data_IF_953234693821
#
_entry.id   IF_953234693821
#
_cell.length_a   1.000
_cell.length_b   1.000
_cell.length_c   1.000
_cell.angle_alpha   90.00
_cell.angle_beta   90.00
_cell.angle_gamma   90.00
#
_symmetry.space_group_name_H-M   'P 1'
#
loop_
_entity.id
_entity.type
_entity.pdbx_description
1 polymer ?
#
# COMPACT_ATOMS: atom_id res chain seq x y z
N UNK A 1 -14.17 -9.58 -8.05
CA UNK A 1 -13.93 -10.59 -6.75
C UNK A 1 -12.13 -10.93 -7.42
N UNK A 2 -11.59 -11.45 -8.60
CA UNK A 2 -10.64 -11.99 -8.74
C UNK A 2 -9.84 -10.50 -8.74
N UNK A 3 -10.14 -9.79 -9.32
CA UNK A 3 -9.40 -8.22 -9.24
C UNK A 3 -8.62 -7.86 -7.95
N UNK A 4 -9.85 -7.90 -7.31
CA UNK A 4 -9.52 -7.40 -5.31
C UNK A 4 -8.72 -8.30 -4.73
N UNK A 5 -8.87 -9.48 -4.86
CA UNK A 5 -7.84 -10.78 -4.65
C UNK A 5 -6.28 -10.32 -5.13
N UNK A 6 -6.27 -10.08 -6.71
CA UNK A 6 -4.84 -9.80 -6.76
C UNK A 6 -4.36 -8.52 -6.21
N UNK A 7 -5.14 -7.16 -6.33
CA UNK A 7 -4.46 -6.17 -5.67
C UNK A 7 -3.95 -6.35 -4.32
N UNK A 8 -4.97 -7.15 -3.37
CA UNK A 8 -4.68 -7.34 -1.88
C UNK A 8 -3.39 -8.49 -1.92
N UNK A 9 -2.68 -9.31 -2.62
CA UNK A 9 -1.66 -10.07 -2.67
C UNK A 9 -0.92 -9.20 -2.87
N UNK A 10 -0.80 -8.01 -3.94
CA UNK A 10 0.33 -7.47 -4.43
C UNK A 10 0.94 -6.78 -3.71
N UNK A 11 -0.34 -6.51 -2.71
CA UNK A 11 -0.37 -5.15 -1.54
C UNK A 11 0.80 -5.90 -0.46
N UNK A 12 0.49 -7.29 -0.47
CA UNK A 12 1.29 -8.31 0.80
C UNK A 12 2.53 -8.35 0.65
N UNK A 13 2.71 -8.44 -0.57
CA UNK A 13 4.09 -9.20 -1.34
C UNK A 13 5.14 -7.71 -1.94
N UNK A 14 4.52 -6.63 -1.86
CA UNK A 14 5.03 -5.23 -1.84
C UNK A 14 5.92 -5.50 -0.31
N UNK A 15 7.28 -4.94 -0.47
CA UNK A 15 7.65 -5.08 0.54
C UNK A 15 8.00 -3.23 1.19
N UNK A 16 7.14 -3.31 2.19
CA UNK A 16 7.34 -1.57 2.93
C UNK A 16 5.81 -1.49 3.66
N UNK A 17 5.09 -0.11 3.30
CA UNK A 17 4.01 0.10 3.53
C UNK A 17 3.56 -0.36 1.77
N UNK A 18 2.09 -0.44 2.29
CA UNK A 18 0.95 -0.60 1.24
C UNK A 18 -0.40 -0.29 1.76
N UNK A 19 -0.93 0.79 1.18
CA UNK A 19 -2.83 1.06 1.55
C UNK A 19 -3.28 0.43 0.53
N UNK A 20 -4.67 -0.21 0.66
CA UNK A 20 -5.34 -0.68 -0.15
C UNK A 20 -6.97 -0.06 0.28
N UNK A 21 -7.59 1.00 -0.62
CA UNK A 21 -8.56 1.16 -0.60
C UNK A 21 -10.01 0.44 -1.66
N UNK A 22 -11.07 -0.07 -0.77
CA UNK A 22 -11.62 -1.16 -1.54
C UNK A 22 -13.19 0.03 -1.80
N UNK A 23 -13.40 0.62 -2.79
CA UNK A 23 -14.62 0.71 -2.66
C UNK A 23 -15.80 -0.40 -3.18
N UNK A 24 -17.06 -0.37 -2.10
CA UNK A 24 -17.91 -0.84 -1.49
C UNK A 24 -19.10 -0.17 -1.25
N UNK A 25 -20.12 -0.52 -2.60
CA UNK A 25 -21.48 0.09 -2.62
C UNK A 25 -22.11 -0.23 -1.89
N UNK A 26 -22.89 0.70 -0.71
CA UNK A 26 -23.90 0.29 0.06
C UNK A 26 -25.17 0.23 -0.48
N UNK A 27 -25.79 -0.25 -1.22
CA UNK A 27 -27.16 -0.48 -1.49
C UNK A 27 -28.57 -0.83 -0.91
N UNK A 28 -28.31 -0.85 0.12
CA UNK A 28 -29.24 -0.51 1.81
C UNK A 28 -29.62 1.27 1.78
N UNK A 29 -28.33 1.85 1.35
CA UNK A 29 -28.92 3.64 2.08
C UNK A 29 -28.53 4.16 0.36
N UNK A 30 -27.80 3.74 -0.52
CA UNK A 30 -27.19 4.27 -1.46
C UNK A 30 -28.09 3.96 -2.70
N UNK A 31 -29.04 4.29 -2.93
CA UNK A 31 -29.75 3.24 -4.35
C UNK A 31 -29.00 4.21 -5.73
N UNK A 32 -28.42 5.11 -6.08
CA UNK A 32 -27.84 5.78 -6.64
C UNK A 32 -26.10 5.11 -7.14
N UNK A 33 -25.09 5.23 -6.12
CA UNK A 33 -24.10 4.49 -6.53
C UNK A 33 -23.63 2.78 -6.21
N UNK A 34 -24.96 2.57 -7.32
CA UNK A 34 -25.14 0.93 -7.03
C UNK A 34 -23.76 -0.20 -7.48
N UNK A 35 -24.00 -1.55 -7.29
CA UNK A 35 -22.78 -1.84 -8.31
C UNK A 35 -22.83 -2.49 -9.76
N UNK A 36 -24.22 -2.00 -10.00
CA UNK A 36 -23.92 -1.44 -11.93
C UNK A 36 -23.58 -0.08 -11.95
N UNK A 37 -24.08 0.62 -11.58
CA UNK A 37 -23.21 2.19 -11.20
C UNK A 37 -21.54 2.29 -11.36
N UNK A 38 -21.50 1.46 -10.44
CA UNK A 38 -19.82 1.06 -10.93
C UNK A 38 -19.39 0.47 -11.93
N UNK A 39 -19.54 -0.93 -11.79
CA UNK A 39 -19.45 -1.74 -13.62
C UNK A 39 -19.39 -0.80 -14.32
N UNK A 40 -19.99 0.00 -15.18
CA UNK A 40 -20.02 0.81 -15.98
C UNK A 40 -19.03 1.73 -16.34
N UNK A 41 -18.61 2.22 -15.00
CA UNK A 41 -17.34 3.51 -14.94
C UNK A 41 -16.16 2.52 -14.29
N UNK A 42 -16.11 1.56 -14.06
CA UNK A 42 -14.91 1.02 -13.92
C UNK A 42 -13.52 0.93 -14.80
N UNK A 43 -12.74 1.73 -14.59
CA UNK A 43 -11.37 1.23 -16.05
C UNK A 43 -10.09 1.05 -14.87
N UNK A 44 -9.01 -0.32 -15.54
CA UNK A 44 -8.00 -0.98 -14.92
C UNK A 44 -7.14 -0.24 -15.17
N UNK A 45 -6.28 0.66 -14.54
CA UNK A 45 -4.80 1.11 -14.63
C UNK A 45 -4.12 0.23 -15.56
N UNK A 46 -4.13 -1.28 -15.28
CA UNK A 46 -3.30 -2.01 -16.00
C UNK A 46 -3.60 -2.38 -17.29
N UNK A 47 -4.83 -1.69 -17.79
CA UNK A 47 -5.03 -1.63 -19.12
C UNK A 47 -4.94 -0.39 -20.54
N UNK A 48 -4.44 0.26 -19.55
CA UNK A 48 -4.32 2.12 -19.83
C UNK A 48 -3.22 2.18 -20.32
N UNK A 49 -2.78 2.40 -21.69
CA UNK A 49 -1.87 2.45 -22.98
C UNK A 49 -1.03 3.42 -21.58
N UNK A 50 0.48 3.28 -21.93
CA UNK A 50 1.38 4.22 -21.48
C UNK A 50 1.14 4.69 -20.06
N UNK A 51 -0.18 3.98 -19.04
CA UNK A 51 0.06 4.15 -17.67
C UNK A 51 1.53 3.51 -16.69
N UNK A 52 1.95 4.19 -16.21
CA UNK A 52 3.30 3.36 -15.28
C UNK A 52 3.19 3.98 -13.93
N UNK A 53 2.61 3.00 -13.26
CA UNK A 53 2.58 3.27 -11.72
C UNK A 53 3.99 3.70 -10.87
N UNK A 54 4.96 3.73 -11.56
CA UNK A 54 6.13 4.21 -10.63
C UNK A 54 5.97 5.31 -11.42
N UNK A 55 5.37 6.54 -11.87
CA UNK A 55 5.05 7.74 -12.11
C UNK A 55 4.36 8.10 -11.01
N UNK A 56 4.83 9.17 -10.38
CA UNK A 56 4.18 9.69 -9.11
C UNK A 56 2.89 10.94 -9.81
N UNK A 57 3.31 11.47 -10.65
CA UNK A 57 2.75 12.68 -11.32
C UNK A 57 1.31 11.95 -12.08
N UNK A 58 1.84 10.97 -12.69
CA UNK A 58 0.76 10.09 -13.48
C UNK A 58 -0.34 9.48 -12.50
N UNK A 59 -0.14 8.64 -11.46
CA UNK A 59 -0.61 8.50 -10.31
C UNK A 59 -1.43 9.66 -9.96
N UNK A 60 -1.11 10.60 -9.62
CA UNK A 60 -1.80 11.95 -8.98
C UNK A 60 -3.33 12.14 -10.24
N UNK A 61 -2.63 12.47 -11.11
CA UNK A 61 -3.63 12.27 -12.58
C UNK A 61 -4.64 11.51 -12.54
N UNK A 62 -4.22 10.14 -12.50
CA UNK A 62 -5.10 9.00 -12.63
C UNK A 62 -6.44 9.43 -11.20
N UNK A 63 -5.85 9.68 -10.04
CA UNK A 63 -6.83 10.07 -9.13
C UNK A 63 -7.23 10.56 -9.18
N UNK A 64 -7.48 11.95 -9.24
CA UNK A 64 -8.63 12.72 -9.65
C UNK A 64 -9.47 12.49 -10.90
N UNK A 65 -9.33 11.57 -11.51
CA UNK A 65 -10.26 10.97 -12.62
C UNK A 65 -11.52 10.40 -11.40
N UNK A 66 -12.62 10.93 -11.57
CA UNK A 66 -13.90 10.42 -10.90
C UNK A 66 -15.44 11.03 -11.45
N UNK A 67 -16.08 10.04 -11.14
CA UNK A 67 -17.61 10.54 -11.56
C UNK A 67 -17.94 9.51 -13.00
N UNK A 68 -17.40 10.00 -14.38
CA UNK A 68 -17.59 9.03 -15.82
C UNK A 68 -16.90 7.91 -15.95
N UNK A 69 -15.39 8.13 -15.54
CA UNK A 69 -14.52 7.04 -15.14
C UNK A 69 -13.81 7.03 -13.74
N UNK A 70 -13.86 5.52 -13.08
CA UNK A 70 -13.62 5.08 -11.70
C UNK A 70 -12.38 4.28 -12.16
N UNK A 71 -10.59 4.84 -11.92
CA UNK A 71 -9.99 4.42 -12.03
C UNK A 71 -9.86 2.91 -11.16
N UNK A 72 -9.43 1.83 -11.23
CA UNK A 72 -8.97 0.78 -10.24
C UNK A 72 -7.77 -0.09 -10.59
N UNK A 73 -6.50 -0.45 -9.65
CA UNK A 73 -5.50 -1.37 -9.81
C UNK A 73 -4.43 -0.55 -9.34
N UNK A 74 -3.16 -0.43 -9.50
CA UNK A 74 -1.97 -0.17 -8.75
C UNK A 74 -2.25 1.38 -9.30
N UNK A 75 -2.13 2.41 -8.09
CA UNK A 75 -1.94 3.84 -8.32
C UNK A 75 -0.62 4.05 -8.57
N UNK A 76 0.44 3.96 -7.50
CA UNK A 76 1.79 4.19 -7.30
C UNK A 76 2.31 2.98 -6.86
N UNK A 77 3.38 2.74 -7.09
CA UNK A 77 4.60 1.45 -6.56
C UNK A 77 6.13 2.52 -6.74
N UNK A 78 6.61 2.20 -5.56
CA UNK A 78 7.71 2.47 -5.33
C UNK A 78 8.40 1.84 -4.32
N UNK A 79 9.92 1.60 -4.93
CA UNK A 79 10.94 0.69 -4.17
C UNK A 79 11.12 1.48 -3.70
N UNK A 80 11.55 1.53 -1.69
CA UNK A 80 12.16 2.15 -0.99
C UNK A 80 12.99 1.32 0.30
N UNK A 81 13.98 1.67 1.35
CA UNK A 81 14.21 0.58 2.58
C UNK A 81 13.19 0.59 3.07
N UNK A 82 12.86 -0.16 3.65
CA UNK A 82 11.91 -0.71 4.66
C UNK A 82 12.44 -0.11 6.31
N UNK A 83 11.70 0.33 7.08
CA UNK A 83 11.90 0.81 8.38
C UNK A 83 13.40 -0.45 9.02
N UNK A 84 13.23 -1.40 9.07
CA UNK A 84 14.02 -3.06 9.07
C UNK A 84 15.23 -2.76 8.37
N UNK A 85 15.21 -2.24 7.41
CA UNK A 85 16.30 -2.23 6.22
C UNK A 85 17.66 -0.85 7.07
N UNK A 86 16.48 -0.14 7.62
CA UNK A 86 17.54 1.12 8.04
C UNK A 86 18.05 0.89 9.71
N UNK A 87 17.11 -0.29 9.80
CA UNK A 87 18.17 -0.61 11.59
C UNK A 87 18.83 -1.36 11.37
N UNK A 88 20.32 -1.33 11.37
CA UNK A 88 21.59 -2.27 11.01
C UNK A 88 21.50 -3.07 12.21
N UNK A 89 20.85 -3.29 13.47
CA UNK A 89 20.73 -3.97 14.47
C UNK A 89 19.96 -5.47 14.03
N UNK A 90 19.20 -5.25 13.07
CA UNK A 90 18.60 -6.20 12.39
C UNK A 90 18.44 -7.03 11.38
N UNK A 91 19.62 -6.57 10.61
CA UNK A 91 20.60 -6.80 9.28
C UNK A 91 21.02 -8.04 10.07
N UNK A 92 21.42 -8.96 11.08
CA UNK A 92 21.87 -9.76 11.11
C UNK A 92 20.71 -11.24 11.56
N UNK A 93 20.05 -10.68 12.68
CA UNK A 93 19.18 -11.08 13.15
C UNK A 93 18.26 -10.47 13.88
N UNK A 94 16.62 -11.06 13.57
CA UNK A 94 15.14 -10.32 13.85
C UNK A 94 14.98 -10.59 15.93
N UNK A 95 14.71 -9.35 16.35
CA UNK A 95 14.99 -9.09 17.39
C UNK A 95 14.57 -9.76 18.32
N UNK A 96 13.57 -11.05 17.93
CA UNK A 96 12.88 -12.20 18.95
C UNK A 96 14.17 -13.19 19.44
N UNK A 97 15.05 -13.33 18.03
CA UNK A 97 16.12 -14.04 18.30
C UNK A 97 17.49 -13.71 19.41
N UNK A 98 17.43 -12.53 19.53
CA UNK A 98 18.98 -11.95 19.63
C UNK A 98 18.61 -11.91 21.32
N UNK A 99 19.68 -12.10 21.65
CA UNK A 99 20.31 -12.67 23.37
C UNK A 99 20.37 -11.34 23.95
N UNK A 100 19.45 -11.21 24.85
CA UNK A 100 19.26 -9.90 25.93
C UNK A 100 20.55 -9.95 27.14
N UNK A 101 20.67 -11.47 27.12
CA UNK A 101 21.90 -11.51 28.33
C UNK A 101 23.20 -10.73 28.24
N UNK A 102 23.57 -10.36 29.01
CA UNK A 102 24.85 -9.61 28.94
C UNK A 102 24.68 -8.02 28.14
N UNK A 103 23.91 -7.72 27.96
CA UNK A 103 23.66 -6.31 27.26
C UNK A 103 24.02 -5.11 28.12
N UNK A 104 25.02 -4.86 27.87
CA UNK A 104 24.96 -2.95 28.73
C UNK A 104 24.80 -2.04 28.48
N UNK A 105 23.78 -1.96 29.11
CA UNK A 105 23.16 -0.69 28.71
C UNK A 105 23.21 1.21 29.73
N UNK A 106 24.51 0.91 30.44
CA UNK A 106 25.47 1.61 31.32
C UNK A 106 25.51 3.36 30.43
N UNK A 107 25.99 3.51 29.20
CA UNK A 107 25.53 4.28 28.73
C UNK A 107 24.44 5.25 28.17
N UNK A 108 23.52 4.26 27.76
CA UNK A 108 22.14 4.94 27.31
C UNK A 108 21.65 5.68 28.57
N UNK A 109 21.64 4.96 29.94
CA UNK A 109 21.39 5.31 31.45
C UNK A 109 21.78 6.64 31.73
N UNK A 110 23.26 6.51 31.27
CA UNK A 110 23.97 8.29 31.52
C UNK A 110 23.32 8.93 31.03
N UNK A 111 22.98 8.83 29.80
CA UNK A 111 21.88 10.01 28.62
C UNK A 111 21.01 10.86 29.49
N UNK A 112 19.91 9.88 30.45
CA UNK A 112 19.04 10.28 31.02
C UNK A 112 18.72 10.65 32.23
N UNK A 113 20.55 10.48 33.34
CA UNK A 113 20.79 10.66 34.61
C UNK A 113 21.34 12.44 34.76
#
# INVERSE_FOLDING_TARGET
>A
IMHLKKMIMEGIQHKGFSLIDVLQPCVTFNKVNTYQWYQERIRKLENEPGYDPTNRAMAFEKAEEWGDKINIGVYYKESRPTYEDELPMLAKEPLVDQAIEGIDISKEMMFYM
#
